data_IF_337960772436
#
_entry.id   IF_337960772436
#
_cell.length_a   1.000
_cell.length_b   1.000
_cell.length_c   1.000
_cell.angle_alpha   90.00
_cell.angle_beta   90.00
_cell.angle_gamma   90.00
#
_symmetry.space_group_name_H-M   'P 1'
#
loop_
_entity.id
_entity.type
_entity.pdbx_description
1 polymer ?
#
# COMPACT_ATOMS: atom_id res chain seq x y z
N UNK A 1 45.35 -5.06 26.27
CA UNK A 1 44.57 -3.88 25.86
C UNK A 1 43.33 -4.50 25.71
N UNK A 2 41.77 -4.23 25.81
CA UNK A 2 41.04 -4.79 25.13
C UNK A 2 40.74 -4.84 23.77
N UNK A 3 40.94 -5.50 22.67
CA UNK A 3 40.97 -5.46 21.80
C UNK A 3 39.44 -4.59 20.89
N UNK A 4 39.97 -3.24 20.53
CA UNK A 4 38.15 -2.86 19.70
C UNK A 4 36.79 -3.89 19.31
N UNK A 5 35.72 -3.89 19.62
CA UNK A 5 34.88 -4.60 19.23
C UNK A 5 34.87 -4.03 17.58
N UNK A 6 34.61 -5.01 16.90
CA UNK A 6 34.50 -4.81 15.20
C UNK A 6 33.01 -4.08 15.19
N UNK A 7 33.66 -2.59 14.56
CA UNK A 7 32.17 -1.50 13.99
C UNK A 7 31.55 -2.88 13.45
N UNK A 8 30.31 -2.63 14.20
CA UNK A 8 29.24 -3.46 13.35
C UNK A 8 28.57 -1.75 11.99
N UNK A 9 28.92 -2.49 11.24
CA UNK A 9 29.19 -1.67 9.89
C UNK A 9 27.44 -1.63 9.47
N UNK A 10 26.39 -0.71 9.87
CA UNK A 10 24.79 -0.86 9.73
C UNK A 10 25.05 -0.65 8.11
N UNK A 11 24.45 -1.27 7.16
CA UNK A 11 24.00 -0.93 5.72
C UNK A 11 23.04 0.22 5.74
N UNK A 12 23.61 0.69 4.65
CA UNK A 12 22.89 1.82 4.03
C UNK A 12 20.97 1.65 3.77
N UNK A 13 20.60 2.07 3.66
CA UNK A 13 19.08 2.13 3.29
C UNK A 13 19.19 1.64 2.08
N UNK A 14 20.19 2.17 1.03
CA UNK A 14 20.04 1.67 -0.57
C UNK A 14 20.38 0.21 -0.20
N UNK A 15 21.11 0.24 0.57
CA UNK A 15 21.69 -1.57 0.91
C UNK A 15 20.72 -2.21 1.60
N UNK A 16 19.95 -2.42 2.27
CA UNK A 16 19.03 -2.76 2.05
C UNK A 16 17.92 -3.15 1.77
N UNK A 17 17.41 -1.87 1.11
CA UNK A 17 16.56 -2.26 0.02
C UNK A 17 17.30 -2.99 -1.40
N UNK A 18 18.38 -3.06 -1.41
CA UNK A 18 19.59 -3.65 -2.45
C UNK A 18 19.06 -5.49 -2.33
N UNK A 19 20.14 -5.82 -0.96
CA UNK A 19 19.76 -6.77 -0.15
C UNK A 19 18.43 -7.45 0.08
N UNK A 20 17.36 -6.99 0.16
CA UNK A 20 15.89 -7.17 0.38
C UNK A 20 15.48 -7.88 -0.94
N UNK A 21 16.27 -6.94 -2.21
CA UNK A 21 16.08 -7.27 -3.71
C UNK A 21 16.19 -8.54 -4.14
N UNK A 22 17.93 -8.77 -2.96
CA UNK A 22 18.83 -9.84 -3.67
C UNK A 22 17.54 -11.38 -2.82
N UNK A 23 17.65 -11.32 -1.85
CA UNK A 23 16.43 -12.01 -1.06
C UNK A 23 15.63 -12.94 -1.75
N UNK A 24 14.95 -11.76 -2.61
CA UNK A 24 13.44 -11.63 -3.36
C UNK A 24 13.79 -12.61 -4.86
N UNK A 25 15.47 -13.08 -4.98
CA UNK A 25 15.55 -13.36 -6.40
C UNK A 25 15.60 -12.28 -7.34
N UNK A 26 15.57 -10.83 -7.01
CA UNK A 26 15.05 -9.89 -8.33
C UNK A 26 16.39 -9.55 -8.80
N UNK A 27 16.06 -8.87 -10.59
CA UNK A 27 17.47 -8.83 -11.38
C UNK A 27 17.26 -7.13 -10.73
N UNK A 28 18.38 -6.51 -10.40
CA UNK A 28 17.73 -5.06 -10.15
C UNK A 28 19.13 -4.33 -11.20
N UNK A 29 19.32 -3.24 -10.91
CA UNK A 29 20.74 -2.38 -11.60
C UNK A 29 19.88 -0.66 -10.70
N UNK A 30 21.19 -0.20 -10.00
CA UNK A 30 21.26 1.01 -9.33
C UNK A 30 21.70 2.27 -10.09
N UNK A 31 20.60 2.95 -10.36
CA UNK A 31 21.26 3.79 -10.73
C UNK A 31 20.92 5.48 -9.63
N UNK A 32 22.01 6.28 -9.78
CA UNK A 32 21.72 7.69 -9.14
C UNK A 32 21.62 8.45 -10.00
N UNK A 33 20.74 9.73 -9.79
CA UNK A 33 20.44 10.78 -10.36
C UNK A 33 20.73 11.91 -9.29
N UNK A 34 21.63 12.55 -9.45
CA UNK A 34 21.98 13.61 -8.38
C UNK A 34 22.22 13.28 -6.91
N UNK A 35 21.66 14.19 -6.37
CA UNK A 35 22.50 14.02 -4.80
C UNK A 35 20.79 13.19 -3.85
N UNK A 36 19.74 13.26 -4.61
CA UNK A 36 18.62 13.46 -3.82
C UNK A 36 17.93 12.03 -3.86
N UNK A 37 18.24 11.50 -4.30
CA UNK A 37 17.53 10.11 -4.79
C UNK A 37 17.94 9.17 -5.10
N UNK A 38 18.14 7.98 -4.52
CA UNK A 38 18.62 6.90 -5.48
C UNK A 38 17.23 6.27 -6.22
N UNK A 39 17.64 5.24 -7.55
CA UNK A 39 16.78 5.27 -8.07
C UNK A 39 17.08 3.33 -8.27
N UNK A 40 16.10 2.76 -7.78
CA UNK A 40 16.47 1.23 -8.64
C UNK A 40 15.69 0.77 -9.74
N UNK A 41 16.37 -0.31 -10.97
CA UNK A 41 15.50 -0.33 -12.02
C UNK A 41 14.99 -2.08 -11.39
N UNK A 42 14.03 -2.64 -11.47
CA UNK A 42 14.08 -3.80 -10.96
C UNK A 42 12.93 -4.38 -12.26
N UNK A 43 14.03 -5.66 -13.13
CA UNK A 43 13.78 -6.66 -14.05
C UNK A 43 13.57 -7.46 -14.12
N UNK A 44 12.26 -7.91 -14.89
CA UNK A 44 12.02 -9.14 -14.66
C UNK A 44 12.43 -10.47 -16.04
N UNK A 45 12.68 -11.17 -16.42
CA UNK A 45 12.76 -11.92 -17.44
C UNK A 45 12.19 -11.98 -18.69
N UNK A 46 10.76 -11.56 -18.24
CA UNK A 46 9.67 -10.91 -19.41
C UNK A 46 9.61 -9.50 -19.61
N UNK A 47 10.43 -9.27 -19.66
CA UNK A 47 10.73 -7.45 -19.99
C UNK A 47 10.02 -6.59 -18.72
N UNK A 48 8.99 -7.04 -17.95
CA UNK A 48 8.35 -6.30 -16.76
C UNK A 48 9.45 -5.15 -15.91
N UNK A 49 9.61 -4.18 -15.74
CA UNK A 49 10.37 -3.43 -14.68
C UNK A 49 9.50 -2.67 -14.04
N UNK A 50 9.77 -2.69 -12.74
CA UNK A 50 9.28 -1.48 -11.71
C UNK A 50 10.54 -0.72 -11.35
N UNK A 51 10.44 0.83 -11.37
CA UNK A 51 11.38 1.71 -11.37
C UNK A 51 10.96 1.98 -9.79
N UNK A 52 11.78 2.19 -8.86
CA UNK A 52 11.80 2.79 -7.58
C UNK A 52 12.39 3.56 -7.56
N UNK A 53 11.75 4.44 -6.52
CA UNK A 53 12.81 5.56 -6.09
C UNK A 53 13.04 5.71 -4.19
N UNK A 54 14.23 5.98 -3.84
CA UNK A 54 14.61 5.69 -2.91
C UNK A 54 14.59 7.60 -1.82
N UNK A 55 13.97 7.76 -1.43
CA UNK A 55 14.21 8.76 -0.21
C UNK A 55 14.82 8.29 1.28
N UNK A 56 15.80 9.08 1.16
CA UNK A 56 16.18 9.07 2.74
C UNK A 56 16.45 9.95 3.80
N UNK A 57 16.27 9.62 4.77
CA UNK A 57 16.18 11.12 5.60
C UNK A 57 16.94 12.21 5.57
N UNK A 58 18.44 11.56 5.28
CA UNK A 58 19.52 12.00 5.94
C UNK A 58 19.81 13.22 4.10
N UNK A 59 19.11 13.17 3.14
CA UNK A 59 19.07 13.77 1.97
C UNK A 59 17.79 14.60 1.73
N UNK A 60 16.69 13.90 2.64
CA UNK A 60 15.19 15.19 2.92
C UNK A 60 15.99 16.38 3.66
N UNK A 61 17.19 16.31 4.66
CA UNK A 61 17.48 17.19 5.42
C UNK A 61 18.65 18.45 4.57
N UNK A 62 18.88 18.09 3.44
CA UNK A 62 19.64 18.58 2.88
C UNK A 62 18.88 19.93 1.94
N UNK A 63 19.51 21.08 2.23
CA UNK A 63 18.78 22.52 1.78
C UNK A 63 18.14 22.23 0.46
N UNK A 64 17.23 22.79 0.61
CA UNK A 64 15.93 22.74 -1.16
C UNK A 64 15.32 21.16 -1.31
N UNK A 65 15.78 19.91 -0.49
CA UNK A 65 14.95 19.09 -0.31
C UNK A 65 13.53 19.10 -0.80
N UNK A 66 12.68 20.00 -0.35
CA UNK A 66 11.36 20.18 -0.82
C UNK A 66 11.37 20.32 -2.37
N UNK A 67 11.88 21.32 -3.27
CA UNK A 67 11.91 21.41 -4.30
C UNK A 67 11.98 20.23 -5.49
N UNK A 68 13.48 19.43 -4.80
CA UNK A 68 13.87 18.14 -5.50
C UNK A 68 12.62 16.98 -5.31
N UNK A 69 11.99 17.38 -4.07
CA UNK A 69 11.31 16.41 -3.93
C UNK A 69 10.02 16.35 -5.09
N UNK A 70 9.59 17.77 -5.26
CA UNK A 70 8.41 18.18 -6.34
C UNK A 70 8.49 18.00 -7.49
N UNK A 71 10.19 17.67 -8.08
CA UNK A 71 11.03 17.36 -9.12
C UNK A 71 10.81 15.78 -9.08
N UNK A 72 10.97 15.35 -8.35
CA UNK A 72 11.08 13.84 -8.15
C UNK A 72 9.67 13.12 -8.55
N UNK A 73 8.68 13.70 -7.68
CA UNK A 73 6.75 13.84 -7.85
C UNK A 73 6.49 13.92 -9.38
N UNK A 74 7.45 14.95 -10.11
CA UNK A 74 6.59 15.23 -11.14
C UNK A 74 7.45 14.21 -12.44
N UNK A 75 8.69 13.66 -11.71
CA UNK A 75 9.05 12.84 -12.85
C UNK A 75 8.77 11.26 -12.93
N UNK A 76 8.14 11.17 -11.31
CA UNK A 76 7.57 9.59 -11.06
C UNK A 76 5.77 9.86 -12.12
N UNK A 77 5.96 10.34 -12.09
CA UNK A 77 4.49 10.97 -12.68
C UNK A 77 4.32 10.65 -14.45
N UNK A 78 5.13 11.54 -14.96
CA UNK A 78 5.53 11.69 -15.98
C UNK A 78 6.04 10.38 -16.77
N UNK A 79 6.48 9.67 -15.83
CA UNK A 79 7.11 7.97 -16.28
C UNK A 79 5.75 7.32 -16.18
N UNK A 80 5.27 7.43 -15.39
CA UNK A 80 3.63 6.74 -14.84
C UNK A 80 2.51 6.91 -16.40
N UNK A 81 2.43 8.14 -17.00
CA UNK A 81 1.85 8.05 -17.73
C UNK A 81 2.56 7.79 -19.18
N UNK A 82 3.86 7.90 -19.24
CA UNK A 82 4.37 6.87 -20.16
C UNK A 82 4.20 5.41 -20.05
N UNK A 83 3.83 5.40 -18.87
CA UNK A 83 3.09 3.61 -18.78
C UNK A 83 4.06 2.50 -18.14
N UNK A 84 5.29 3.18 -17.55
CA UNK A 84 6.00 3.07 -16.44
C UNK A 84 5.43 2.84 -15.17
N UNK A 85 6.23 1.67 -14.58
CA UNK A 85 5.32 1.65 -13.34
C UNK A 85 6.72 2.38 -12.53
N UNK A 86 6.41 2.53 -11.63
CA UNK A 86 6.96 3.55 -10.80
C UNK A 86 6.86 3.94 -9.36
N UNK A 87 7.55 3.74 -8.28
CA UNK A 87 7.15 3.96 -6.79
C UNK A 87 8.15 4.77 -6.09
N UNK A 88 7.74 4.82 -4.99
CA UNK A 88 8.40 6.11 -3.95
C UNK A 88 8.42 5.26 -2.58
N UNK A 89 9.65 4.83 -2.26
CA UNK A 89 10.22 4.38 -0.88
C UNK A 89 10.70 5.17 -0.16
N UNK A 90 10.10 5.61 1.19
CA UNK A 90 10.81 5.95 2.05
C UNK A 90 11.61 5.28 3.04
N UNK A 91 12.80 5.66 3.85
CA UNK A 91 13.32 5.27 4.48
C UNK A 91 12.68 4.56 5.70
N UNK A 92 11.51 5.22 6.33
CA UNK A 92 10.65 5.32 7.44
C UNK A 92 9.88 3.90 7.14
N UNK A 93 9.42 4.00 5.73
CA UNK A 93 8.55 3.07 5.47
C UNK A 93 8.87 1.53 5.57
N UNK A 94 10.88 1.05 4.86
CA UNK A 94 11.46 0.02 5.08
C UNK A 94 11.52 -0.34 6.37
N UNK A 95 12.18 0.91 7.23
CA UNK A 95 12.64 0.43 8.43
C UNK A 95 11.70 -0.11 9.54
N UNK A 96 11.03 0.46 9.43
CA UNK A 96 9.47 0.14 10.36
C UNK A 96 8.57 -1.52 9.71
N UNK A 97 8.70 -0.75 8.37
CA UNK A 97 7.35 -2.34 7.14
C UNK A 97 8.21 -2.83 6.61
N UNK A 98 9.42 -3.25 6.68
CA UNK A 98 10.17 -4.29 5.63
C UNK A 98 9.36 -5.30 4.98
N UNK A 99 8.55 -5.98 5.73
CA UNK A 99 7.86 -7.45 4.88
C UNK A 99 6.86 -6.70 4.29
N UNK A 100 5.99 -5.44 4.34
CA UNK A 100 5.03 -5.40 3.47
C UNK A 100 5.52 -4.20 2.68
N UNK A 101 6.71 -4.02 2.70
CA UNK A 101 7.15 -2.95 1.37
C UNK A 101 7.86 -4.32 0.67
N UNK A 102 8.29 -4.88 0.55
CA UNK A 102 8.60 -6.02 0.09
C UNK A 102 7.20 -7.31 -0.46
N UNK A 103 6.54 -7.51 0.17
CA UNK A 103 5.35 -7.49 -0.26
C UNK A 103 4.60 -6.98 -1.42
N UNK A 104 4.32 -6.07 -1.49
CA UNK A 104 4.19 -4.89 -2.23
C UNK A 104 4.88 -5.15 -3.65
N UNK A 105 6.32 -4.66 -3.12
CA UNK A 105 6.95 -4.64 -4.60
C UNK A 105 6.87 -6.20 -5.47
N UNK A 106 6.52 -7.28 -4.65
CA UNK A 106 6.66 -8.88 -5.32
C UNK A 106 5.00 -8.74 -6.01
N UNK A 107 4.36 -7.92 -5.22
CA UNK A 107 2.78 -7.76 -5.72
C UNK A 107 2.69 -7.18 -7.37
N UNK A 108 2.86 -6.04 -7.38
CA UNK A 108 3.58 -5.20 -8.27
C UNK A 108 4.19 -6.09 -9.43
N UNK A 109 5.24 -6.67 -9.32
CA UNK A 109 6.00 -7.67 -10.25
C UNK A 109 5.33 -9.06 -10.51
N UNK A 110 4.39 -9.56 -9.97
CA UNK A 110 3.16 -10.58 -10.51
C UNK A 110 3.82 -11.50 -9.42
N UNK A 111 5.12 -11.46 -8.63
CA UNK A 111 5.47 -12.58 -7.97
C UNK A 111 4.51 -13.28 -6.85
N UNK A 112 4.20 -11.97 -6.15
CA UNK A 112 2.73 -12.70 -4.95
C UNK A 112 2.19 -14.05 -5.42
N UNK A 113 1.40 -15.11 -3.91
CA UNK A 113 0.85 -16.37 -4.43
C UNK A 113 -0.62 -15.73 -4.72
N UNK A 114 -1.13 -16.36 -6.03
CA UNK A 114 -2.26 -15.99 -6.35
C UNK A 114 -2.97 -16.85 -5.43
N UNK A 115 -4.33 -16.05 -4.91
CA UNK A 115 -5.71 -16.95 -4.79
C UNK A 115 -6.94 -16.37 -5.71
N UNK A 116 -7.29 -17.52 -6.04
CA UNK A 116 -9.07 -16.53 -6.58
C UNK A 116 -9.78 -16.37 -5.01
N UNK A 117 -10.74 -15.23 -5.33
CA UNK A 117 -11.81 -15.03 -4.67
C UNK A 117 -12.83 -16.09 -4.49
N UNK A 118 -13.27 -16.59 -5.97
CA UNK A 118 -14.28 -17.73 -5.88
C UNK A 118 -13.64 -18.59 -4.52
N UNK A 119 -12.54 -19.06 -4.71
CA UNK A 119 -12.29 -20.20 -3.45
C UNK A 119 -12.62 -18.99 -1.89
N UNK A 120 -12.48 -17.96 -1.82
CA UNK A 120 -12.84 -17.85 -0.37
C UNK A 120 -14.34 -17.47 0.22
N UNK A 121 -14.27 -17.68 1.50
CA UNK A 121 -15.56 -16.80 2.09
C UNK A 121 -15.57 -15.56 1.82
N UNK A 122 -16.83 -14.64 1.88
CA UNK A 122 -16.70 -13.39 2.74
C UNK A 122 -17.32 -13.45 4.22
N UNK A 123 -17.18 -12.18 4.97
CA UNK A 123 -17.81 -12.57 6.07
C UNK A 123 -17.41 -11.80 7.28
N UNK A 124 -18.14 -10.73 7.57
CA UNK A 124 -18.39 -9.83 8.65
C UNK A 124 -17.19 -10.05 9.82
N UNK A 125 -16.00 -9.20 10.29
CA UNK A 125 -15.33 -9.39 11.23
C UNK A 125 -15.32 -8.31 12.45
N UNK A 126 -14.97 -8.44 13.35
CA UNK A 126 -14.76 -7.46 14.34
C UNK A 126 -13.24 -6.32 14.47
N UNK A 127 -13.67 -4.94 15.35
CA UNK A 127 -12.72 -4.77 15.01
C UNK A 127 -11.17 -4.96 15.06
N UNK A 128 -11.05 -5.91 16.27
CA UNK A 128 -9.66 -6.42 17.01
C UNK A 128 -9.42 -7.23 15.65
N UNK A 129 -10.12 -8.32 14.98
CA UNK A 129 -9.47 -8.91 13.82
C UNK A 129 -9.41 -8.25 12.76
N UNK A 130 -9.82 -6.76 12.20
CA UNK A 130 -9.40 -6.18 11.60
C UNK A 130 -8.21 -5.76 11.71
N UNK A 131 -8.31 -5.08 12.83
CA UNK A 131 -6.72 -4.09 13.47
C UNK A 131 -5.57 -5.25 13.31
N UNK A 132 -5.59 -6.31 14.06
CA UNK A 132 -4.77 -7.82 13.98
C UNK A 132 -4.08 -7.68 12.44
N UNK A 133 -4.95 -7.83 11.70
CA UNK A 133 -4.60 -7.99 10.38
C UNK A 133 -4.12 -6.76 9.22
N UNK A 134 -4.58 -5.65 9.45
CA UNK A 134 -4.30 -4.88 9.20
C UNK A 134 -2.53 -4.02 9.64
N UNK A 135 -2.50 -3.96 10.88
CA UNK A 135 -1.29 -3.67 11.29
C UNK A 135 -0.08 -4.57 10.79
N UNK A 136 -0.37 -5.93 10.42
CA UNK A 136 0.66 -6.88 9.40
C UNK A 136 0.76 -6.65 8.43
N UNK A 137 -0.52 -6.28 7.65
CA UNK A 137 -0.42 -6.20 6.38
C UNK A 137 -0.95 -5.09 5.54
N UNK A 138 -1.10 -4.17 6.10
CA UNK A 138 -1.33 -2.74 5.25
C UNK A 138 -0.11 -1.51 6.26
N UNK A 139 0.53 -0.81 4.94
CA UNK A 139 1.56 0.06 5.16
C UNK A 139 1.36 1.13 6.12
N UNK A 140 -0.11 1.84 6.28
CA UNK A 140 -0.74 2.56 7.37
C UNK A 140 -1.30 1.57 8.11
N UNK A 141 -1.38 0.77 8.72
CA UNK A 141 -1.49 -0.02 9.72
C UNK A 141 -3.26 0.26 9.67
N UNK A 142 -3.87 0.11 10.74
CA UNK A 142 -5.27 -0.57 11.33
C UNK A 142 -6.13 1.16 11.30
N UNK A 143 -7.51 1.11 11.03
CA UNK A 143 -8.35 2.74 11.35
C UNK A 143 -9.07 1.95 12.05
N UNK A 144 -10.22 3.04 12.55
CA UNK A 144 -11.45 3.09 13.31
C UNK A 144 -12.15 3.06 11.79
N UNK A 145 -12.95 1.90 12.00
CA UNK A 145 -14.14 2.18 10.96
C UNK A 145 -15.62 1.48 11.33
N UNK A 146 -16.39 1.89 10.72
CA UNK A 146 -17.72 1.35 11.14
C UNK A 146 -18.14 -0.23 10.82
N UNK A 147 -17.71 -0.68 9.59
CA UNK A 147 -17.89 -1.76 8.66
C UNK A 147 -16.64 -2.47 7.99
N UNK A 148 -16.42 -3.86 8.31
CA UNK A 148 -15.16 -4.73 8.16
C UNK A 148 -15.89 -6.17 7.71
N UNK A 149 -15.30 -6.59 6.52
CA UNK A 149 -15.20 -8.01 5.91
C UNK A 149 -13.93 -8.27 5.91
N UNK A 150 -13.69 -9.84 5.65
CA UNK A 150 -12.69 -10.32 5.67
C UNK A 150 -13.28 -11.10 4.64
N UNK A 151 -11.88 -11.65 4.23
CA UNK A 151 -12.14 -13.47 2.55
C UNK A 151 -10.97 -14.14 3.70
N UNK A 152 -11.88 -15.73 3.75
CA UNK A 152 -11.51 -16.68 4.40
C UNK A 152 -11.31 -17.68 3.39
N UNK A 153 -9.94 -18.17 3.32
CA UNK A 153 -9.63 -19.42 2.47
C UNK A 153 -9.69 -21.03 2.87
N UNK A 154 -10.75 -21.33 2.69
CA UNK A 154 -11.00 -22.77 3.61
C UNK A 154 -10.06 -23.90 3.37
N UNK A 155 -9.62 -24.48 4.72
CA UNK A 155 -8.57 -25.71 4.30
C UNK A 155 -8.38 -26.81 3.58
N UNK A 156 -9.68 -27.26 2.89
CA UNK A 156 -9.74 -28.20 1.44
C UNK A 156 -9.25 -27.16 0.12
N UNK A 157 -8.72 -25.68 0.24
CA UNK A 157 -8.23 -25.29 -0.39
C UNK A 157 -6.61 -25.15 -0.56
N UNK A 158 -6.16 -25.13 0.50
CA UNK A 158 -5.08 -25.11 0.86
C UNK A 158 -4.11 -25.85 -0.06
N UNK A 159 -4.03 -26.50 -0.83
CA UNK A 159 -3.45 -27.03 -1.66
C UNK A 159 -2.98 -25.77 -2.76
N UNK A 160 -3.67 -24.61 -2.77
CA UNK A 160 -3.63 -24.34 -3.85
C UNK A 160 -2.58 -22.90 -3.36
N UNK A 161 -1.93 -22.86 -2.29
CA UNK A 161 -0.81 -22.30 -1.63
C UNK A 161 0.46 -22.89 -1.97
N UNK A 162 1.43 -22.28 -2.15
CA UNK A 162 2.67 -22.34 -2.51
C UNK A 162 3.25 -23.46 -1.32
N UNK A 163 4.10 -24.72 -1.57
CA UNK A 163 4.44 -25.50 -0.43
C UNK A 163 5.40 -24.59 1.03
N UNK A 164 6.11 -23.61 0.11
CA UNK A 164 7.02 -22.44 0.96
C UNK A 164 6.15 -21.26 1.71
N UNK A 165 4.60 -21.24 1.75
CA UNK A 165 4.06 -20.80 2.29
C UNK A 165 3.39 -20.99 3.11
N UNK A 166 4.17 -20.14 4.21
CA UNK A 166 3.90 -20.23 5.88
C UNK A 166 2.59 -20.06 6.69
N UNK A 167 2.02 -20.68 6.99
CA UNK A 167 0.25 -20.75 7.92
C UNK A 167 0.75 -21.87 8.70
N UNK A 168 -0.76 -21.81 9.58
CA UNK A 168 -1.33 -22.73 10.33
C UNK A 168 -1.91 -23.65 10.21
N UNK A 169 -0.72 -25.09 10.00
CA UNK A 169 -1.73 -26.20 9.17
C UNK A 169 -2.87 -26.60 10.13
N UNK A 170 -2.82 -26.03 11.21
CA UNK A 170 -4.12 -26.72 12.64
C UNK A 170 -5.07 -25.70 12.01
N UNK A 171 -4.77 -24.78 11.53
CA UNK A 171 -6.36 -24.20 11.04
C UNK A 171 -7.27 -24.40 10.33
N UNK A 172 -8.61 -24.35 10.23
CA UNK A 172 -9.41 -24.83 9.14
C UNK A 172 -9.82 -23.68 8.47
N UNK A 173 -8.98 -22.22 8.16
CA UNK A 173 -9.33 -21.39 7.34
C UNK A 173 -8.18 -20.79 7.28
N UNK A 174 -7.88 -19.69 6.88
CA UNK A 174 -6.91 -18.43 6.79
C UNK A 174 -7.64 -17.53 6.11
N UNK A 175 -7.68 -16.57 7.19
CA UNK A 175 -7.85 -14.62 6.45
C UNK A 175 -7.26 -14.21 5.55
N UNK A 176 -7.35 -14.26 4.56
CA UNK A 176 -6.44 -13.49 3.26
C UNK A 176 -6.55 -12.38 2.74
N UNK A 177 -7.65 -11.82 3.14
CA UNK A 177 -7.78 -10.39 3.10
C UNK A 177 -8.86 -9.51 3.84
N UNK A 178 -8.66 -8.21 3.98
CA UNK A 178 -9.37 -7.38 4.38
C UNK A 178 -9.66 -6.17 4.09
N UNK A 179 -11.05 -5.39 3.82
CA UNK A 179 -11.43 -4.31 3.68
C UNK A 179 -12.55 -3.57 5.03
N UNK A 180 -11.83 -2.31 5.02
CA UNK A 180 -13.00 -1.66 5.71
C UNK A 180 -13.28 -0.53 5.71
N UNK A 181 -14.68 -0.03 5.94
CA UNK A 181 -15.39 1.19 5.54
C UNK A 181 -16.15 2.39 6.67
N UNK A 182 -15.95 3.41 6.20
CA UNK A 182 -16.51 4.26 6.91
C UNK A 182 -17.81 3.98 7.51
N UNK A 183 -18.60 4.85 8.54
CA UNK A 183 -19.90 5.31 8.14
C UNK A 183 -20.57 6.16 7.37
N UNK A 184 -21.73 5.98 6.53
CA UNK A 184 -22.10 7.00 5.63
C UNK A 184 -22.01 8.43 5.85
N UNK A 185 -21.54 9.46 4.77
CA UNK A 185 -21.76 10.72 4.86
C UNK A 185 -22.88 10.78 4.34
N UNK A 186 -24.35 11.48 4.87
CA UNK A 186 -25.55 11.67 4.34
C UNK A 186 -25.17 12.80 3.60
N UNK A 187 -25.75 13.34 2.74
CA UNK A 187 -26.17 14.29 1.73
C UNK A 187 -27.75 14.74 1.52
N UNK A 188 -28.10 15.57 2.55
CA UNK A 188 -29.56 16.32 1.66
C UNK A 188 -29.50 16.78 -0.49
N UNK A 189 -30.14 15.61 -0.89
CA UNK A 189 -30.19 16.57 -2.24
C UNK A 189 -31.73 16.67 -2.32
N UNK A 190 -32.17 16.96 -3.11
CA UNK A 190 -33.82 17.24 -3.85
C UNK A 190 -34.69 16.11 -4.07
N UNK A 191 -33.57 15.01 -5.19
CA UNK A 191 -34.15 13.40 -5.28
C UNK A 191 -34.11 12.70 -3.87
N UNK A 192 -33.26 13.27 -2.74
CA UNK A 192 -33.12 12.28 -1.77
C UNK A 192 -32.28 12.31 -0.84
N UNK A 193 -31.91 11.73 0.49
CA UNK A 193 -30.99 11.52 1.31
C UNK A 193 -29.46 10.68 0.47
N UNK A 194 -28.46 11.41 -0.26
CA UNK A 194 -27.00 10.41 -0.84
C UNK A 194 -26.29 10.17 0.34
N UNK A 195 -26.19 8.85 0.47
CA UNK A 195 -25.57 8.52 1.36
C UNK A 195 -24.31 7.96 0.54
N UNK A 196 -22.93 8.52 1.08
CA UNK A 196 -21.73 7.83 0.14
C UNK A 196 -21.01 7.46 1.40
N UNK A 197 -20.01 6.54 0.94
CA UNK A 197 -19.03 5.71 2.16
C UNK A 197 -17.71 5.66 1.38
N UNK A 198 -16.97 5.91 2.15
CA UNK A 198 -15.16 5.43 2.14
C UNK A 198 -14.97 4.03 2.38
N UNK A 199 -14.21 3.74 1.38
CA UNK A 199 -13.09 2.06 1.44
C UNK A 199 -12.04 2.81 1.98
N UNK A 200 -11.53 2.27 3.34
CA UNK A 200 -10.36 3.00 4.20
C UNK A 200 -9.50 2.36 4.34
N UNK A 201 -9.76 1.44 4.35
CA UNK A 201 -8.01 0.41 4.19
C UNK A 201 -8.52 -1.37 3.30
N UNK A 202 -8.02 -1.60 2.59
CA UNK A 202 -7.97 -3.05 1.60
C UNK A 202 -6.76 -3.68 2.02
N UNK A 203 -6.29 -4.30 2.39
CA UNK A 203 -5.11 -5.18 2.21
C UNK A 203 -5.16 -6.97 2.44
N UNK A 204 -4.47 -7.92 0.93
CA UNK A 204 -4.18 -9.05 1.14
C UNK A 204 -3.19 -9.50 2.32
N UNK A 205 -3.46 -10.74 2.74
CA UNK A 205 -2.22 -11.73 3.14
C UNK A 205 -0.86 -11.07 2.73
N UNK A 206 0.06 -10.71 3.48
CA UNK A 206 1.56 -10.69 3.29
C UNK A 206 1.87 -11.96 1.99
N UNK A 207 2.30 -11.31 0.90
CA UNK A 207 2.81 -11.86 -0.60
C UNK A 207 1.63 -12.84 -0.67
N UNK A 208 0.98 -12.64 -0.57
CA UNK A 208 -0.34 -12.60 -1.61
C UNK A 208 -1.28 -11.87 -2.10
N UNK A 209 -1.76 -12.52 -3.44
CA UNK A 209 -2.85 -11.21 -4.09
C UNK A 209 -4.14 -12.35 -4.35
N UNK A 210 -5.07 -11.86 -3.56
CA UNK A 210 -6.60 -12.25 -3.60
C UNK A 210 -7.29 -12.13 -5.20
N UNK A 211 -6.91 -12.72 -6.00
CA UNK A 211 -7.95 -12.12 -7.66
C UNK A 211 -8.97 -11.99 -7.24
N UNK A 212 -9.74 -10.88 -7.72
CA UNK A 212 -10.85 -10.46 -7.52
C UNK A 212 -11.89 -10.51 -6.24
N UNK A 213 -10.34 -10.54 -5.25
CA UNK A 213 -10.78 -10.11 -3.75
C UNK A 213 -11.52 -8.76 -3.50
N UNK A 214 -10.99 -7.70 -3.83
CA UNK A 214 -11.65 -6.57 -3.60
C UNK A 214 -13.07 -6.56 -4.05
N UNK A 215 -12.87 -6.89 -4.96
CA UNK A 215 -14.40 -6.76 -5.66
C UNK A 215 -15.70 -7.35 -4.85
N UNK A 216 -15.07 -8.91 -5.10
CA UNK A 216 -16.32 -9.55 -3.76
C UNK A 216 -16.31 -9.10 -2.40
N UNK A 217 -15.12 -8.29 -1.82
CA UNK A 217 -15.82 -6.99 -0.59
C UNK A 217 -16.48 -6.13 -0.75
N UNK A 218 -16.05 -5.09 -1.75
CA UNK A 218 -16.88 -4.60 -2.16
C UNK A 218 -18.57 -4.66 -2.50
N UNK A 219 -18.73 -5.81 -3.26
CA UNK A 219 -19.76 -6.47 -3.60
C UNK A 219 -20.84 -6.98 -2.34
N UNK A 220 -20.10 -7.36 -1.61
CA UNK A 220 -20.55 -7.35 0.09
C UNK A 220 -20.60 -6.62 0.79
N UNK A 221 -20.36 -5.30 0.50
CA UNK A 221 -21.07 -4.26 1.30
C UNK A 221 -21.53 -3.78 0.36
N UNK A 222 -21.89 -3.66 -0.58
CA UNK A 222 -22.88 -2.85 -1.28
C UNK A 222 -24.52 -3.31 -1.20
N UNK A 223 -23.98 -4.53 -1.42
CA UNK A 223 -25.64 -5.39 -0.93
C UNK A 223 -26.24 -5.61 0.71
N UNK A 224 -25.13 -5.37 1.33
CA UNK A 224 -25.17 -5.06 3.31
C UNK A 224 -25.94 -3.81 3.28
N UNK A 225 -25.06 -2.60 2.22
CA UNK A 225 -25.46 -1.11 3.03
C UNK A 225 -26.29 -0.29 1.84
N UNK A 226 -26.14 -0.68 0.53
CA UNK A 226 -26.76 -0.03 -0.57
C UNK A 226 -26.52 1.30 -0.26
N UNK A 227 -25.11 2.09 -0.88
CA UNK A 227 -24.67 2.91 -1.05
C UNK A 227 -24.86 3.28 -2.10
N UNK A 228 -25.29 5.00 -2.25
CA UNK A 228 -24.81 5.45 -3.28
C UNK A 228 -24.36 5.66 -4.16
N UNK A 229 -22.70 5.74 -3.55
CA UNK A 229 -21.59 5.94 -4.15
C UNK A 229 -20.24 5.41 -3.11
N UNK A 230 -19.23 4.69 -3.50
CA UNK A 230 -17.86 4.27 -2.67
C UNK A 230 -16.91 5.49 -3.03
N UNK A 231 -16.03 5.99 -2.06
CA UNK A 231 -15.06 6.57 -2.67
C UNK A 231 -13.77 5.98 -2.05
N UNK A 232 -12.81 6.01 -2.62
CA UNK A 232 -11.15 5.79 -1.63
C UNK A 232 -10.24 6.47 -2.39
N UNK A 233 -9.23 6.29 -1.91
CA UNK A 233 -7.88 7.32 -1.96
C UNK A 233 -6.91 6.48 -2.51
N UNK A 234 -6.09 6.54 -3.60
CA UNK A 234 -4.43 6.04 -3.98
C UNK A 234 -3.63 6.77 -3.66
N UNK A 235 -2.76 6.46 -3.11
CA UNK A 235 -1.25 7.18 -2.61
C UNK A 235 -0.69 6.99 -4.01
N UNK A 236 -0.10 8.13 -4.21
CA UNK A 236 0.17 8.62 -5.85
C UNK A 236 1.92 8.06 -5.58
N UNK A 237 2.27 7.48 -4.25
CA UNK A 237 3.60 7.10 -3.78
C UNK A 237 3.93 5.82 -4.49
N UNK A 238 2.69 5.14 -4.49
CA UNK A 238 2.66 3.80 -4.58
C UNK A 238 1.68 3.03 -5.57
N UNK A 239 0.59 4.08 -6.10
CA UNK A 239 -0.07 3.76 -7.48
C UNK A 239 -0.50 4.71 -7.99
N UNK A 240 -1.00 4.61 -9.45
CA UNK A 240 -1.45 5.56 -10.10
C UNK A 240 -3.23 5.14 -10.39
N UNK A 241 -3.82 3.94 -9.77
CA UNK A 241 -5.17 3.59 -9.38
C UNK A 241 -6.01 2.71 -10.33
N UNK A 242 -4.96 2.45 -11.31
CA UNK A 242 -5.42 0.99 -12.25
C UNK A 242 -6.14 0.02 -12.01
N UNK A 243 -5.98 -0.33 -11.01
CA UNK A 243 -6.73 -1.95 -9.92
C UNK A 243 -8.07 -1.36 -9.54
N UNK A 244 -8.07 0.07 -9.14
CA UNK A 244 -10.04 1.05 -8.90
C UNK A 244 -10.54 1.36 -10.31
N UNK A 245 -9.74 1.72 -11.59
CA UNK A 245 -10.34 1.71 -12.72
C UNK A 245 -10.82 0.75 -13.55
N UNK A 246 -9.92 -0.74 -13.37
CA UNK A 246 -11.05 -1.47 -13.34
C UNK A 246 -11.80 -2.47 -12.49
N UNK A 247 -12.41 -1.96 -11.75
CA UNK A 247 -13.39 -2.51 -10.63
C UNK A 247 -14.54 -1.54 -10.64
N UNK A 248 -14.43 -0.28 -12.04
CA UNK A 248 -15.38 0.50 -12.18
C UNK A 248 -15.22 1.84 -11.30
N UNK A 249 -14.11 1.69 -11.19
CA UNK A 249 -14.05 3.55 -10.11
C UNK A 249 -13.33 4.37 -11.23
N UNK A 250 -14.02 5.27 -11.10
CA UNK A 250 -14.06 6.92 -11.52
C UNK A 250 -12.92 7.78 -11.26
N UNK A 251 -11.83 8.15 -11.89
CA UNK A 251 -10.69 9.39 -11.19
C UNK A 251 -11.79 10.65 -10.79
N UNK A 252 -11.85 11.11 -9.74
CA UNK A 252 -12.80 12.58 -9.83
C UNK A 252 -11.69 13.77 -8.90
N UNK A 253 -10.35 13.28 -8.55
CA UNK A 253 -9.73 14.96 -8.67
C UNK A 253 -8.29 14.32 -7.60
N UNK A 254 -7.55 15.21 -7.59
CA UNK A 254 -5.88 15.27 -6.88
C UNK A 254 -6.08 15.76 -6.08
N UNK A 255 -5.44 15.07 -4.60
CA UNK A 255 -5.25 15.81 -3.67
C UNK A 255 -3.85 16.52 -3.78
N UNK A 256 -3.31 17.75 -2.93
CA UNK A 256 -1.79 18.06 -2.95
C UNK A 256 -0.81 17.07 -1.93
N UNK A 257 -0.32 17.36 -1.99
CA UNK A 257 1.01 16.64 -0.93
C UNK A 257 0.70 16.82 0.26
N UNK A 258 0.73 16.18 0.98
CA UNK A 258 0.20 16.26 2.76
C UNK A 258 1.74 16.07 3.53
N UNK A 259 1.42 16.57 4.49
CA UNK A 259 2.85 17.10 5.37
C UNK A 259 2.62 16.06 6.09
N UNK A 260 3.55 15.49 6.51
CA UNK A 260 3.80 14.60 7.98
C UNK A 260 4.95 14.81 8.55
N UNK A 261 5.10 13.99 9.86
CA UNK A 261 6.00 14.81 10.97
C UNK A 261 6.68 13.38 11.27
N UNK A 262 7.94 13.05 10.79
CA UNK A 262 9.32 11.88 11.05
C UNK A 262 10.14 11.76 11.92
N UNK A 263 9.84 10.91 13.26
CA UNK A 263 10.98 11.35 13.89
C UNK A 263 12.28 10.80 13.36
N UNK A 264 13.58 11.40 13.79
CA UNK A 264 14.68 11.18 13.47
C UNK A 264 15.34 9.92 14.14
N UNK A 265 14.89 9.83 15.11
CA UNK A 265 15.08 8.58 16.44
C UNK A 265 14.68 7.04 15.62
N UNK A 266 13.06 6.96 15.69
CA UNK A 266 12.69 5.82 15.54
C UNK A 266 12.17 6.03 14.27
N UNK A 267 12.30 6.61 13.07
CA UNK A 267 11.79 6.67 12.15
C UNK A 267 10.06 6.39 11.83
N UNK A 268 9.25 6.85 13.15
CA UNK A 268 8.22 6.50 13.30
C UNK A 268 7.46 8.41 12.52
N UNK A 269 6.35 7.90 11.79
CA UNK A 269 5.53 8.66 10.57
C UNK A 269 4.05 9.31 11.59
N UNK A 270 4.22 10.42 11.48
CA UNK A 270 2.70 10.50 12.16
C UNK A 270 1.90 11.94 11.17
N UNK A 271 0.31 12.01 10.87
CA UNK A 271 -0.08 12.99 10.43
C UNK A 271 -0.47 14.05 11.70
N UNK A 272 -0.20 13.94 12.71
CA UNK A 272 -0.31 14.83 13.79
C UNK A 272 0.71 15.98 14.22
N UNK A 273 0.46 17.08 14.00
CA UNK A 273 1.55 18.20 13.89
C UNK A 273 2.28 17.45 15.11
N UNK A 274 3.69 17.67 15.06
CA UNK A 274 4.58 17.52 16.21
C UNK A 274 6.02 18.41 15.56
N UNK A 275 6.12 19.23 16.33
CA UNK A 275 7.10 20.51 16.20
C UNK A 275 8.16 19.98 16.60
N UNK A 276 8.53 19.01 17.29
CA UNK A 276 10.09 18.35 17.50
C UNK A 276 10.77 16.89 16.10
N UNK A 277 9.12 17.11 15.67
CA UNK A 277 9.72 15.77 14.51
C UNK A 277 9.91 16.84 12.87
N UNK A 278 10.84 16.04 11.93
CA UNK A 278 10.85 16.83 10.77
C UNK A 278 9.75 16.37 10.06
N UNK A 279 9.47 17.72 9.64
CA UNK A 279 8.39 17.65 8.43
C UNK A 279 8.29 17.62 7.29
N UNK A 280 7.88 15.91 6.47
CA UNK A 280 8.13 15.36 5.21
C UNK A 280 6.91 15.77 4.09
N UNK A 281 6.68 15.65 2.90
CA UNK A 281 5.56 15.24 2.39
C UNK A 281 5.61 14.44 1.38
N UNK A 282 3.97 13.72 1.28
CA UNK A 282 3.83 12.68 0.32
C UNK A 282 3.95 13.36 -1.03
N UNK A 283 3.27 12.35 -2.07
CA UNK A 283 3.08 13.10 -3.38
C UNK A 283 1.80 13.28 -3.52
N UNK A 284 1.24 13.33 -2.54
CA UNK A 284 -0.42 13.71 -2.40
C UNK A 284 -1.31 12.29 -3.31
N UNK A 285 -2.49 12.67 -3.24
CA UNK A 285 -3.34 11.19 -3.80
C UNK A 285 -4.06 11.22 -4.61
N UNK A 286 -5.18 10.14 -5.01
CA UNK A 286 -5.60 10.72 -6.16
C UNK A 286 -7.07 9.98 -5.80
N UNK A 287 -8.24 10.73 -6.04
CA UNK A 287 -9.91 10.19 -5.18
C UNK A 287 -10.34 9.43 -6.14
N UNK A 288 -11.11 8.26 -6.13
CA UNK A 288 -11.89 7.29 -7.21
C UNK A 288 -13.16 7.44 -5.95
N UNK A 289 -14.04 7.53 -7.39
CA UNK A 289 -15.38 7.46 -6.62
C UNK A 289 -15.98 6.06 -8.02
N UNK A 290 -17.19 5.05 -7.15
CA UNK A 290 -17.51 3.85 -7.73
C UNK A 290 -19.29 4.44 -7.56
N UNK A 291 -20.09 4.68 -8.02
CA UNK A 291 -21.66 5.43 -8.24
C UNK A 291 -22.25 3.79 -8.68
N UNK A 292 -23.09 3.73 -7.36
CA UNK A 292 -23.88 2.51 -7.56
C UNK A 292 -25.21 2.83 -7.68
N UNK A 293 -25.46 3.97 -7.34
CA UNK A 293 -27.06 4.87 -8.27
C UNK A 293 -26.72 6.35 -8.49
N UNK A 294 -27.37 6.44 -9.61
CA UNK A 294 -27.11 7.52 -10.84
C UNK A 294 -28.15 8.85 -9.70
N UNK A 295 -27.77 9.62 -9.57
CA UNK A 295 -28.63 10.93 -9.65
C UNK A 295 -29.90 10.56 -10.55
N UNK A 296 -31.33 10.49 -9.95
CA UNK A 296 -32.63 11.21 -11.14
C UNK A 296 -32.00 12.41 -11.57
#
# INVERSE_FOLDING_TARGET
MPTPLPSIHMPSFQEQVCNGLSEMQLQFEVTSRGHFSTHIVVSKGNGATLKIVLITLENWLEAGSFLRWQDEVRTMLAKREAGLKCVVIWEDYWINNEPIVKSRVNAMLGNSQKIAARLTQVRRIDQESAALFLEKNHLNGSVTSKTKYGLFLPKRYFRVLNEAFEYDHNSEELLVAVATFSAPRVFARADGPFRSFEMLRFASLLDTNVSGGLDKLLTAFAREKDPDDIMTYADREWSDGAGYVTLGFERISETAPMQFYLSATDMERTSKPDPKRIAIYNAGSIKFVKTYKLPN
#
